data_IF_930893127231
#
_entry.id   IF_930893127231
#
_cell.length_a   1.000
_cell.length_b   1.000
_cell.length_c   1.000
_cell.angle_alpha   90.00
_cell.angle_beta   90.00
_cell.angle_gamma   90.00
#
_symmetry.space_group_name_H-M   'P 1'
#
loop_
_entity.id
_entity.type
_entity.pdbx_description
1 polymer ?
#
# COMPACT_ATOMS: atom_id res chain seq x y z
N UNK A 1 42.44 -10.01 -21.98
CA UNK A 1 41.52 -10.12 -22.25
C UNK A 1 40.58 -9.65 -23.45
N UNK A 2 39.71 -11.05 -23.37
CA UNK A 2 38.36 -10.60 -24.96
C UNK A 2 37.64 -9.32 -24.39
N UNK A 3 36.97 -8.40 -25.07
CA UNK A 3 36.49 -7.47 -25.21
C UNK A 3 35.25 -8.00 -25.01
N UNK A 4 34.16 -7.74 -24.21
CA UNK A 4 33.16 -8.18 -23.55
C UNK A 4 31.95 -7.24 -24.96
N UNK A 5 31.07 -8.27 -25.46
CA UNK A 5 30.80 -7.60 -26.88
C UNK A 5 29.72 -6.33 -26.39
N UNK A 6 29.82 -5.48 -27.23
CA UNK A 6 28.98 -4.26 -26.87
C UNK A 6 27.26 -4.62 -26.28
N UNK A 7 26.79 -5.43 -27.27
CA UNK A 7 25.44 -6.09 -27.25
C UNK A 7 25.63 -6.52 -25.71
N UNK A 8 26.32 -7.36 -24.98
CA UNK A 8 25.92 -7.44 -23.41
C UNK A 8 26.09 -6.57 -22.71
N UNK A 9 26.52 -5.43 -22.52
CA UNK A 9 26.78 -4.29 -22.07
C UNK A 9 25.39 -3.58 -22.18
N UNK A 10 24.55 -3.55 -23.38
CA UNK A 10 23.34 -3.14 -23.54
C UNK A 10 22.37 -3.54 -22.82
N UNK A 11 22.47 -5.34 -23.13
CA UNK A 11 21.58 -5.72 -22.23
C UNK A 11 21.48 -5.78 -20.84
N UNK A 12 23.05 -6.35 -20.67
CA UNK A 12 22.65 -5.74 -19.17
C UNK A 12 22.51 -4.57 -18.26
N UNK A 13 22.77 -3.46 -19.12
CA UNK A 13 21.93 -2.26 -18.81
C UNK A 13 20.26 -1.93 -18.20
N UNK A 14 19.87 -3.00 -19.96
CA UNK A 14 18.28 -3.04 -19.96
C UNK A 14 17.90 -3.80 -18.47
N UNK A 15 18.84 -4.92 -18.37
CA UNK A 15 17.90 -5.95 -16.99
C UNK A 15 18.47 -5.11 -16.10
N UNK A 16 19.36 -4.21 -15.97
CA UNK A 16 19.41 -3.48 -14.63
C UNK A 16 18.44 -2.62 -14.36
N UNK A 17 18.06 -1.70 -15.57
CA UNK A 17 16.82 -0.87 -15.16
C UNK A 17 15.65 -1.37 -15.09
N UNK A 18 15.05 -2.67 -15.90
CA UNK A 18 14.39 -3.18 -15.59
C UNK A 18 13.96 -3.92 -13.78
N UNK A 19 15.44 -4.46 -13.26
CA UNK A 19 15.22 -4.55 -12.39
C UNK A 19 15.09 -3.35 -11.04
N UNK A 20 15.61 -2.37 -11.73
CA UNK A 20 15.40 -0.73 -10.82
C UNK A 20 13.81 -0.53 -10.44
N UNK A 21 13.60 -0.62 -12.06
CA UNK A 21 12.18 -0.01 -11.98
C UNK A 21 10.77 -0.91 -11.63
N UNK A 22 10.94 -2.30 -11.29
CA UNK A 22 10.78 -3.27 -10.22
C UNK A 22 10.53 -3.33 -8.99
N UNK A 23 11.65 -2.93 -8.31
CA UNK A 23 12.44 -2.53 -7.23
C UNK A 23 11.66 -1.42 -6.71
N UNK A 24 11.73 -0.34 -7.21
CA UNK A 24 10.54 1.30 -6.75
C UNK A 24 9.81 0.81 -6.65
N UNK A 25 8.81 0.27 -8.29
CA UNK A 25 7.47 -0.13 -7.96
C UNK A 25 6.72 -0.93 -6.80
N UNK A 26 7.57 -2.36 -6.56
CA UNK A 26 7.19 -2.89 -5.40
C UNK A 26 7.14 -2.14 -3.99
N UNK A 27 8.32 -1.19 -4.10
CA UNK A 27 8.60 -0.25 -3.04
C UNK A 27 7.45 0.36 -2.57
N UNK A 28 7.13 1.07 -3.71
CA UNK A 28 5.92 2.33 -4.14
C UNK A 28 5.20 1.94 -3.34
N UNK A 29 4.39 0.07 -4.13
CA UNK A 29 3.25 -0.54 -3.36
C UNK A 29 2.97 -0.95 -1.77
N UNK A 30 4.05 -1.29 -1.41
CA UNK A 30 4.72 -1.41 -0.25
C UNK A 30 4.16 -0.25 0.83
N UNK A 31 4.58 0.88 0.56
CA UNK A 31 4.08 2.41 1.27
C UNK A 31 3.11 3.05 1.35
N UNK A 32 2.10 1.77 0.63
CA UNK A 32 0.45 2.18 0.03
C UNK A 32 -0.54 1.87 2.24
N UNK A 33 0.50 2.79 3.25
CA UNK A 33 0.07 2.36 4.59
C UNK A 33 -1.53 2.84 4.32
N UNK A 34 -2.91 2.10 4.75
CA UNK A 34 -4.13 2.71 4.93
C UNK A 34 -4.05 3.96 5.01
N UNK A 35 -4.98 4.97 5.05
CA UNK A 35 -5.68 6.37 5.68
C UNK A 35 -5.38 5.85 7.30
N UNK A 36 -4.70 6.34 7.88
CA UNK A 36 -4.94 6.41 9.76
C UNK A 36 -6.75 6.84 10.04
N UNK A 37 -6.96 5.53 10.63
CA UNK A 37 -8.34 5.45 10.99
C UNK A 37 -8.36 6.53 11.52
N UNK A 38 -9.29 7.60 11.47
CA UNK A 38 -9.52 8.75 12.87
C UNK A 38 -9.53 8.31 13.82
N UNK A 39 -9.22 8.74 15.24
CA UNK A 39 -8.71 8.62 16.99
C UNK A 39 -10.26 7.94 16.86
N UNK A 40 -10.72 7.02 17.47
CA UNK A 40 -11.95 6.70 17.98
C UNK A 40 -13.02 6.58 16.79
N UNK A 41 -12.40 5.75 16.14
CA UNK A 41 -13.74 5.25 15.09
C UNK A 41 -12.65 3.61 14.48
N UNK A 42 -13.31 2.79 14.64
CA UNK A 42 -12.95 1.55 14.19
C UNK A 42 -14.11 0.54 13.71
N UNK A 43 -13.23 -0.10 12.87
CA UNK A 43 -14.77 -1.32 12.16
C UNK A 43 -15.38 -2.24 12.91
N UNK A 44 -16.38 -1.65 12.13
CA UNK A 44 -18.07 -2.86 13.02
C UNK A 44 -17.63 -4.37 12.79
N UNK A 45 -17.61 -5.21 13.50
CA UNK A 45 -17.37 -6.38 13.67
C UNK A 45 -18.67 -7.34 12.89
N UNK A 46 -20.09 -6.27 13.26
CA UNK A 46 -21.21 -7.31 12.11
C UNK A 46 -21.05 -6.84 10.89
N UNK A 47 -20.78 -5.56 10.29
CA UNK A 47 -20.43 -5.00 8.91
C UNK A 47 -19.35 -4.16 8.62
N UNK A 48 -18.33 -4.37 7.94
CA UNK A 48 -17.05 -4.89 7.80
C UNK A 48 -17.21 -3.17 6.71
N UNK A 49 -18.38 -2.46 6.01
CA UNK A 49 -18.53 -2.05 5.45
C UNK A 49 -18.73 -0.43 5.91
N UNK A 50 -18.99 -0.48 7.51
CA UNK A 50 -18.92 0.93 8.08
C UNK A 50 -18.09 0.67 9.17
N UNK A 51 -17.85 2.03 10.13
CA UNK A 51 -16.72 1.56 11.21
C UNK A 51 -17.83 2.79 12.09
N UNK A 52 -17.61 2.43 13.66
CA UNK A 52 -18.80 2.88 14.67
C UNK A 52 -17.67 3.43 15.67
N UNK A 53 -17.95 4.50 16.11
CA UNK A 53 -17.32 5.45 17.07
C UNK A 53 -17.25 4.57 18.19
N UNK A 54 -16.25 4.88 18.85
CA UNK A 54 -15.79 4.58 20.07
C UNK A 54 -15.33 5.88 21.31
N UNK A 55 -15.94 5.99 22.04
CA UNK A 55 -15.92 7.35 22.90
C UNK A 55 -14.44 7.50 23.58
N UNK A 56 -13.94 6.17 24.16
CA UNK A 56 -13.16 6.02 25.12
C UNK A 56 -13.80 5.37 26.54
N UNK A 57 -15.30 5.55 26.49
CA UNK A 57 -15.44 4.96 27.78
C UNK A 57 -16.73 3.52 27.21
N UNK A 58 -17.26 3.55 25.85
CA UNK A 58 -18.03 2.54 24.90
C UNK A 58 -18.64 2.94 24.14
N UNK A 59 -18.84 2.05 22.90
CA UNK A 59 -19.20 2.17 21.59
C UNK A 59 -20.72 3.32 21.81
N UNK A 60 -20.47 3.65 20.56
CA UNK A 60 -21.73 4.68 20.50
C UNK A 60 -22.08 4.14 18.93
N UNK A 61 -23.65 5.02 19.06
CA UNK A 61 -24.38 4.36 17.43
C UNK A 61 -23.93 5.35 16.51
N UNK A 62 -22.95 6.09 16.55
CA UNK A 62 -22.18 7.28 15.45
C UNK A 62 -21.86 6.06 14.64
N UNK A 63 -21.95 5.75 13.24
CA UNK A 63 -21.45 4.95 12.49
C UNK A 63 -21.27 6.01 11.37
N UNK A 64 -20.26 5.35 10.41
CA UNK A 64 -19.76 5.95 8.90
C UNK A 64 -19.83 5.08 7.95
N UNK A 65 -19.16 5.53 6.80
CA UNK A 65 -18.72 4.19 5.85
C UNK A 65 -17.00 4.10 6.12
N UNK A 66 -16.83 2.97 6.04
CA UNK A 66 -15.94 2.32 6.00
C UNK A 66 -15.06 2.81 4.84
N UNK A 67 -13.84 4.30 5.13
CA UNK A 67 -13.05 4.55 4.00
C UNK A 67 -12.39 3.68 3.10
N UNK A 68 -11.89 2.48 3.54
CA UNK A 68 -10.94 1.13 3.28
C UNK A 68 -11.95 0.53 2.16
N UNK A 69 -13.52 0.68 2.23
CA UNK A 69 -13.66 0.06 1.12
C UNK A 69 -14.00 1.10 0.07
N UNK A 70 -13.71 2.39 0.00
CA UNK A 70 -14.59 3.05 -0.99
C UNK A 70 -13.02 3.44 -1.68
N UNK A 71 -11.78 2.51 -1.66
CA UNK A 71 -10.68 3.52 -2.66
C UNK A 71 -10.71 1.64 -3.20
#
# INVERSE_FOLDING_TARGET
MRPMPTWIIVVLIIAVLIALGAAVGLWRYSQQKPPPIPEGWYPDLHDPTIERRHDGRGWTEETRPNREEQE
#
